data_IF_214836329438
#
_entry.id   IF_214836329438
#
_cell.length_a   1.000
_cell.length_b   1.000
_cell.length_c   1.000
_cell.angle_alpha   90.00
_cell.angle_beta   90.00
_cell.angle_gamma   90.00
#
_symmetry.space_group_name_H-M   'P 1'
#
loop_
_entity.id
_entity.type
_entity.pdbx_description
1 polymer ?
#
# COMPACT_ATOMS: atom_id res chain seq x y z
N UNK A 1 -25.04 0.95 14.37
CA UNK A 1 -23.87 0.93 13.81
C UNK A 1 -22.41 -0.06 13.39
N UNK A 2 -22.53 0.39 12.07
CA UNK A 2 -21.81 -1.02 11.57
C UNK A 2 -20.11 -1.08 12.78
N UNK A 3 -19.86 -1.85 13.21
CA UNK A 3 -18.02 -1.75 13.76
C UNK A 3 -17.77 -1.27 12.78
N UNK A 4 -16.50 -0.95 13.23
CA UNK A 4 -15.49 -0.51 11.90
C UNK A 4 -14.75 -1.16 12.22
N UNK A 5 -14.18 -2.36 12.17
CA UNK A 5 -12.61 -3.03 12.54
C UNK A 5 -11.19 -2.27 13.00
N UNK A 6 -11.10 -1.53 11.81
CA UNK A 6 -10.41 0.23 12.61
C UNK A 6 -11.29 0.97 13.01
N UNK A 7 -11.44 1.53 14.12
CA UNK A 7 -12.07 2.91 14.67
C UNK A 7 -11.29 3.82 14.11
N UNK A 8 -11.82 5.22 14.32
CA UNK A 8 -11.14 6.30 13.66
C UNK A 8 -9.99 6.67 14.81
N UNK A 9 -9.09 6.73 15.37
CA UNK A 9 -7.97 6.36 15.94
C UNK A 9 -7.29 8.16 15.93
N UNK A 10 -6.34 8.60 16.65
CA UNK A 10 -5.86 9.75 16.37
C UNK A 10 -4.22 9.04 16.13
N UNK A 11 -4.09 9.69 14.75
CA UNK A 11 -2.46 9.49 14.04
C UNK A 11 -1.47 10.24 14.79
N UNK A 12 -0.11 9.49 15.45
CA UNK A 12 0.19 10.18 16.60
C UNK A 12 2.29 9.66 15.09
N UNK A 13 2.98 11.13 15.25
CA UNK A 13 4.47 10.80 14.91
C UNK A 13 5.20 10.36 16.28
N UNK A 14 5.72 9.09 15.94
CA UNK A 14 6.55 9.52 17.06
C UNK A 14 8.14 9.33 16.87
N UNK A 15 9.01 10.29 17.71
CA UNK A 15 10.14 10.04 18.31
C UNK A 15 10.97 9.49 19.04
N UNK A 16 12.49 9.37 18.64
CA UNK A 16 13.43 8.32 20.17
C UNK A 16 14.30 9.95 20.26
N UNK A 17 13.65 9.61 21.85
CA UNK A 17 14.08 10.91 22.56
C UNK A 17 14.56 10.18 24.01
N UNK A 18 16.23 9.82 24.43
CA UNK A 18 16.81 9.54 25.11
C UNK A 18 16.47 8.03 25.14
N UNK A 19 16.59 7.12 24.22
CA UNK A 19 16.71 6.00 24.27
C UNK A 19 15.20 5.30 24.16
N UNK A 20 14.07 5.80 24.30
CA UNK A 20 12.54 5.54 24.37
C UNK A 20 11.86 6.23 23.31
N UNK A 21 10.77 6.02 22.97
CA UNK A 21 9.91 5.98 21.64
C UNK A 21 9.06 7.10 22.44
N UNK A 22 8.74 8.15 21.78
CA UNK A 22 7.41 9.24 22.66
C UNK A 22 6.94 9.92 21.44
N UNK A 23 5.71 9.90 21.97
CA UNK A 23 4.95 10.94 21.02
C UNK A 23 5.68 12.18 20.35
N UNK A 24 5.51 12.84 19.11
CA UNK A 24 6.43 13.99 19.04
C UNK A 24 5.00 14.67 18.13
N UNK A 25 4.39 14.28 17.73
CA UNK A 25 3.23 15.24 17.30
C UNK A 25 2.36 14.07 16.71
N UNK A 26 0.95 14.77 16.90
CA UNK A 26 -0.47 14.52 16.24
C UNK A 26 -0.58 14.68 14.46
N UNK A 27 -0.64 13.47 14.03
CA UNK A 27 -0.68 13.30 12.71
C UNK A 27 -1.81 13.75 12.43
N UNK A 28 -2.38 14.73 11.28
CA UNK A 28 -3.81 14.07 10.82
C UNK A 28 -3.98 13.38 9.00
N UNK A 29 -4.29 12.69 9.30
CA UNK A 29 -5.07 11.69 7.66
C UNK A 29 -6.29 11.45 7.90
N UNK A 30 -5.94 10.95 6.28
CA UNK A 30 -7.71 10.93 5.61
C UNK A 30 -8.68 9.91 6.70
N UNK A 31 -9.48 10.94 6.71
CA UNK A 31 -11.20 10.15 7.14
C UNK A 31 -11.03 8.78 6.66
N UNK A 32 -10.77 8.36 5.35
CA UNK A 32 -11.02 6.67 4.92
C UNK A 32 -9.51 5.95 5.15
N UNK A 33 -8.71 6.73 5.44
CA UNK A 33 -7.59 5.89 5.69
C UNK A 33 -7.58 4.51 6.72
N UNK A 34 -7.09 3.58 6.15
CA UNK A 34 -6.48 2.42 6.56
C UNK A 34 -5.23 2.29 7.28
N UNK A 35 -4.44 1.50 7.64
CA UNK A 35 -3.49 1.66 8.12
C UNK A 35 -2.80 -0.10 7.73
N UNK A 36 -3.22 -0.79 6.91
CA UNK A 36 -2.89 -1.38 6.18
C UNK A 36 -2.76 -0.92 4.87
N UNK A 37 -2.40 -1.63 3.58
CA UNK A 37 -2.53 -0.72 2.45
C UNK A 37 -2.05 0.91 2.39
N UNK A 38 -0.97 1.23 3.08
CA UNK A 38 -1.07 2.65 2.91
C UNK A 38 0.94 2.97 3.59
N UNK A 39 1.13 3.65 3.26
CA UNK A 39 2.71 4.24 2.94
C UNK A 39 3.00 5.78 2.82
N UNK A 40 3.67 6.34 3.82
CA UNK A 40 3.85 7.82 3.74
C UNK A 40 5.23 7.93 2.90
N UNK A 41 5.38 9.03 2.24
CA UNK A 41 6.43 9.15 0.89
C UNK A 41 6.53 10.87 1.21
N UNK A 42 7.75 11.30 0.54
CA UNK A 42 7.80 12.43 0.13
C UNK A 42 7.98 12.73 -1.56
N UNK A 43 7.10 12.45 -1.71
CA UNK A 43 6.24 12.85 -3.18
C UNK A 43 6.44 13.89 -3.65
N UNK A 44 6.09 14.68 -2.43
CA UNK A 44 6.42 16.50 -2.20
C UNK A 44 7.57 16.91 -2.26
N UNK A 45 8.63 15.96 -2.10
CA UNK A 45 9.86 16.82 -2.24
C UNK A 45 10.46 16.70 -1.18
N UNK A 46 11.08 16.93 -0.77
CA UNK A 46 12.46 16.35 0.91
C UNK A 46 11.50 17.83 2.05
N UNK A 47 11.28 19.36 1.34
CA UNK A 47 11.21 19.86 2.17
C UNK A 47 9.48 20.23 2.80
N UNK A 48 8.95 19.30 2.00
CA UNK A 48 6.85 19.36 2.27
C UNK A 48 6.81 18.21 3.18
N UNK A 49 5.75 19.04 3.58
CA UNK A 49 4.82 17.52 4.39
C UNK A 49 4.53 16.66 3.82
N UNK A 50 5.18 14.99 4.58
CA UNK A 50 4.58 14.28 3.93
C UNK A 50 3.11 13.48 3.22
N UNK A 51 3.62 13.09 2.08
CA UNK A 51 2.31 12.81 1.44
C UNK A 51 1.92 11.05 2.15
N UNK A 52 0.60 11.29 1.99
CA UNK A 52 0.02 9.32 2.43
C UNK A 52 -0.46 8.97 1.22
N UNK A 53 0.16 7.91 1.02
CA UNK A 53 -0.41 7.37 -0.13
C UNK A 53 -0.72 5.64 0.57
N UNK A 54 -2.45 5.85 0.07
CA UNK A 54 -3.36 4.17 0.43
C UNK A 54 -4.13 4.18 -0.38
N UNK A 55 -4.63 2.81 -0.40
CA UNK A 55 -5.60 2.22 -1.23
C UNK A 55 -6.75 2.14 -0.36
N UNK A 56 -8.16 3.10 -1.07
CA UNK A 56 -9.23 3.00 -0.64
C UNK A 56 -10.03 1.61 -0.62
N UNK A 57 -11.56 1.78 0.10
CA UNK A 57 -12.09 0.69 0.12
C UNK A 57 -12.73 0.43 -1.17
N UNK A 58 -12.17 1.31 -2.90
CA UNK A 58 -12.70 0.94 -3.72
C UNK A 58 -11.74 0.52 -4.92
N UNK A 59 -10.52 -0.01 -4.12
CA UNK A 59 -9.47 -0.26 -4.93
C UNK A 59 -8.85 0.98 -5.47
N UNK A 60 -9.00 2.19 -4.96
CA UNK A 60 -8.33 3.08 -5.48
C UNK A 60 -6.96 3.45 -5.01
N UNK A 61 -5.97 3.99 -5.29
CA UNK A 61 -4.72 4.98 -4.58
C UNK A 61 -5.08 6.23 -4.61
N UNK A 62 -5.22 6.64 -3.18
CA UNK A 62 -5.48 8.02 -2.61
C UNK A 62 -4.51 8.73 -2.51
N UNK A 63 -3.84 9.61 -2.81
CA UNK A 63 -2.55 10.57 -2.21
C UNK A 63 -3.07 11.65 -1.61
N UNK A 64 -2.65 11.68 -0.36
CA UNK A 64 -3.28 12.93 0.97
C UNK A 64 -1.76 13.72 1.54
N UNK A 65 -2.69 15.05 1.93
CA UNK A 65 -1.90 15.47 2.40
C UNK A 65 -2.28 16.61 3.32
N UNK A 66 -1.80 16.10 5.02
CA UNK A 66 -2.36 17.31 6.06
C UNK A 66 -3.77 16.40 6.02
N UNK A 67 -3.89 15.26 5.87
CA UNK A 67 -5.60 14.93 5.90
C UNK A 67 -6.62 15.28 4.51
N UNK A 68 -6.20 15.83 3.83
CA UNK A 68 -6.88 16.53 2.56
C UNK A 68 -6.24 15.54 1.13
N UNK A 69 -7.57 15.03 0.47
CA UNK A 69 -7.19 14.54 -0.87
C UNK A 69 -6.21 15.55 -1.82
N UNK A 70 -5.20 15.14 -2.48
CA UNK A 70 -4.43 15.96 -3.44
C UNK A 70 -5.11 15.64 -4.76
N UNK A 71 -5.35 13.69 -4.46
CA UNK A 71 -5.09 13.23 -6.45
C UNK A 71 -6.05 11.16 -5.64
N UNK A 72 -6.50 10.88 -6.78
CA UNK A 72 -6.83 9.79 -6.51
C UNK A 72 -6.71 8.75 -8.41
N UNK A 73 -6.49 7.90 -8.11
CA UNK A 73 -6.28 7.17 -9.36
C UNK A 73 -7.47 6.80 -9.80
N UNK A 74 -7.52 6.89 -11.40
CA UNK A 74 -8.38 6.53 -12.17
C UNK A 74 -8.65 5.32 -12.44
N UNK A 75 -7.42 4.07 -12.23
CA UNK A 75 -7.43 2.66 -11.86
C UNK A 75 -7.82 2.06 -10.86
N UNK A 76 -8.23 1.16 -10.43
CA UNK A 76 -8.19 0.18 -9.49
C UNK A 76 -6.52 -0.34 -9.48
N UNK A 77 -6.40 -0.66 -7.86
CA UNK A 77 -4.86 -0.95 -7.59
C UNK A 77 -5.25 -1.95 -6.48
N UNK A 78 -4.18 -2.32 -5.65
CA UNK A 78 -4.65 -3.02 -4.60
C UNK A 78 -4.77 -4.50 -4.90
N UNK A 79 -5.83 -5.20 -4.03
CA UNK A 79 -6.67 -6.25 -4.54
C UNK A 79 -5.53 -7.10 -3.88
N UNK A 80 -6.19 -7.25 -2.54
CA UNK A 80 -4.98 -8.25 -1.24
C UNK A 80 -5.90 -9.76 -1.65
N UNK A 81 -5.16 -10.50 -1.30
CA UNK A 81 -5.87 -11.87 -0.90
C UNK A 81 -5.95 -12.63 0.13
N UNK A 82 -5.83 -11.43 1.32
CA UNK A 82 -5.71 -11.90 2.55
C UNK A 82 -7.30 -11.21 3.15
N UNK A 83 -8.00 -12.14 3.72
CA UNK A 83 -8.85 -11.53 4.42
C UNK A 83 -8.93 -11.97 6.17
N UNK A 84 -9.36 -10.72 6.52
CA UNK A 84 -9.37 -11.07 8.27
C UNK A 84 -11.08 -10.87 8.42
N UNK A 85 -11.36 -12.16 9.55
CA UNK A 85 -12.55 -12.50 9.78
C UNK A 85 -13.27 -12.11 11.09
N UNK A 86 -13.51 -11.42 11.42
CA UNK A 86 -14.30 -10.44 12.55
C UNK A 86 -15.61 -10.94 12.24
N UNK A 87 -15.83 -11.97 14.07
CA UNK A 87 -17.01 -12.03 14.96
C UNK A 87 -17.70 -11.17 15.04
N UNK A 88 -18.86 -10.18 14.79
CA UNK A 88 -19.62 -9.24 15.10
C UNK A 88 -20.59 -9.55 16.13
N UNK A 89 -20.31 -9.00 17.58
CA UNK A 89 -20.95 -9.40 18.85
C UNK A 89 -22.35 -9.16 19.07
N UNK A 90 -22.93 -9.05 18.01
CA UNK A 90 -24.77 -8.56 17.95
C UNK A 90 -25.14 -10.13 17.75
N UNK A 91 -25.34 -10.51 18.43
CA UNK A 91 -25.97 -11.77 18.77
C UNK A 91 -27.69 -11.72 18.59
N UNK A 92 -28.52 -10.93 17.51
CA UNK A 92 -29.71 -10.44 17.12
C UNK A 92 -30.70 -11.25 16.33
N UNK A 93 -30.22 -12.30 15.96
CA UNK A 93 -30.57 -13.25 15.41
C UNK A 93 -29.96 -14.68 15.00
N UNK A 94 -30.57 -16.14 15.00
CA UNK A 94 -29.79 -16.99 14.48
C UNK A 94 -28.63 -17.31 13.27
N UNK A 95 -28.43 -16.02 13.03
CA UNK A 95 -26.83 -15.69 12.04
C UNK A 95 -25.88 -15.19 12.61
N UNK A 96 -24.31 -15.67 13.10
CA UNK A 96 -23.61 -15.37 13.64
C UNK A 96 -23.21 -14.21 11.96
N UNK A 97 -22.94 -13.04 12.97
CA UNK A 97 -22.57 -11.88 11.49
C UNK A 97 -21.46 -11.84 11.55
N UNK A 98 -20.62 -12.59 9.94
CA UNK A 98 -19.46 -12.09 10.63
C UNK A 98 -19.14 -11.02 9.21
N UNK A 99 -17.90 -10.04 9.77
CA UNK A 99 -17.38 -8.99 8.83
C UNK A 99 -16.07 -9.62 8.16
N UNK A 100 -15.57 -9.05 6.76
CA UNK A 100 -14.95 -9.45 6.32
C UNK A 100 -13.71 -8.59 5.85
N UNK A 101 -12.75 -7.90 6.34
CA UNK A 101 -11.66 -7.06 6.06
C UNK A 101 -11.02 -7.72 5.30
N UNK A 102 -10.87 -7.21 4.12
CA UNK A 102 -9.50 -7.25 2.93
C UNK A 102 -8.19 -6.38 3.26
N UNK A 103 -6.67 -7.11 3.65
CA UNK A 103 -5.53 -6.73 4.02
C UNK A 103 -5.16 -6.69 2.59
N UNK A 104 -5.19 -5.36 2.69
CA UNK A 104 -4.10 -4.18 1.04
C UNK A 104 -2.98 -4.41 1.07
N UNK A 105 -1.70 -4.79 0.49
CA UNK A 105 -0.53 -5.08 0.49
C UNK A 105 -0.02 -3.07 0.46
N UNK A 106 0.84 -3.16 1.00
CA UNK A 106 1.18 -1.93 1.58
C UNK A 106 2.30 -1.51 0.15
N UNK A 107 1.83 -0.63 0.00
CA UNK A 107 2.42 0.42 -0.97
C UNK A 107 4.03 0.64 -1.09
N UNK A 108 4.83 0.63 -1.85
CA UNK A 108 6.14 0.91 -1.27
C UNK A 108 6.96 2.63 -2.06
N UNK A 109 7.19 3.69 -0.90
CA UNK A 109 7.83 4.56 -1.15
C UNK A 109 9.06 4.06 -1.65
N UNK A 110 9.44 4.92 -3.06
CA UNK A 110 11.01 4.95 -3.03
C UNK A 110 11.44 5.59 -4.35
N UNK A 111 12.17 6.55 -4.06
CA UNK A 111 13.07 7.38 -5.28
C UNK A 111 13.65 6.64 -6.22
N UNK A 112 13.21 6.17 -7.42
CA UNK A 112 13.09 5.29 -8.57
C UNK A 112 14.23 5.73 -9.27
N UNK A 113 14.22 7.35 -9.40
CA UNK A 113 14.70 8.01 -10.88
C UNK A 113 16.17 8.65 -10.06
N UNK A 114 16.11 8.80 -9.03
CA UNK A 114 17.11 9.32 -7.88
C UNK A 114 17.07 10.84 -7.48
N UNK A 115 15.78 11.61 -8.29
CA UNK A 115 15.74 12.81 -8.18
C UNK A 115 15.41 13.47 -6.74
N UNK A 116 15.18 12.62 -5.89
CA UNK A 116 15.15 13.16 -4.32
C UNK A 116 13.68 13.19 -4.04
N UNK A 117 12.42 12.49 -5.09
CA UNK A 117 11.13 12.45 -5.07
C UNK A 117 10.76 10.92 -5.14
N UNK A 118 9.96 10.74 -3.98
CA UNK A 118 9.34 9.07 -3.85
C UNK A 118 8.26 8.91 -4.76
N UNK A 119 8.73 8.03 -5.72
CA UNK A 119 7.38 7.63 -6.40
C UNK A 119 6.99 6.24 -5.46
N UNK A 120 5.25 6.30 -5.63
CA UNK A 120 4.24 4.84 -4.88
C UNK A 120 4.44 3.96 -5.79
N UNK A 121 5.30 2.88 -5.43
CA UNK A 121 5.10 1.32 -6.48
C UNK A 121 3.60 0.77 -5.35
N UNK A 122 2.75 -0.01 -6.07
CA UNK A 122 1.21 -0.34 -5.61
C UNK A 122 1.07 -1.93 -6.60
N UNK A 123 0.89 -2.64 -5.63
CA UNK A 123 0.45 -3.85 -6.19
C UNK A 123 -0.96 -3.42 -7.47
N UNK A 124 -0.89 -4.18 -8.61
CA UNK A 124 -2.22 -4.46 -9.42
C UNK A 124 -2.65 -5.70 -9.56
N UNK A 125 -3.57 -5.95 -8.36
CA UNK A 125 -4.03 -7.80 -8.82
C UNK A 125 -5.10 -7.82 -9.44
N UNK A 126 -5.48 -8.41 -10.41
CA UNK A 126 -6.51 -8.85 -11.45
C UNK A 126 -6.94 -10.26 -11.47
N UNK A 127 -7.44 -10.96 -12.07
CA UNK A 127 -7.95 -11.93 -11.69
C UNK A 127 -7.40 -13.24 -11.51
N UNK A 128 -6.42 -13.03 -12.49
CA UNK A 128 -5.16 -14.06 -13.02
C UNK A 128 -3.87 -13.42 -12.51
N UNK A 129 -3.63 -12.41 -12.49
CA UNK A 129 -2.55 -11.82 -12.43
C UNK A 129 -1.93 -10.59 -11.56
N UNK A 130 -0.76 -10.56 -11.46
CA UNK A 130 -0.52 -9.50 -10.63
C UNK A 130 0.18 -8.49 -11.17
N UNK A 131 0.48 -7.42 -11.22
CA UNK A 131 0.79 -6.16 -12.41
C UNK A 131 1.26 -5.59 -11.09
N UNK A 132 2.43 -4.25 -11.25
CA UNK A 132 3.05 -3.17 -11.00
C UNK A 132 2.07 -2.07 -11.13
N UNK A 133 1.99 -1.33 -10.77
CA UNK A 133 1.49 -0.09 -11.23
C UNK A 133 2.31 1.75 -10.48
N UNK A 134 3.35 2.25 -11.17
CA UNK A 134 4.11 3.00 -10.28
C UNK A 134 3.39 4.09 -10.44
N UNK A 135 3.12 5.09 -9.40
CA UNK A 135 2.63 6.76 -8.88
C UNK A 135 3.79 7.59 -8.97
N UNK A 136 3.77 8.54 -9.87
CA UNK A 136 5.28 9.43 -10.08
C UNK A 136 4.36 11.15 -10.13
N UNK A 137 5.00 12.12 -9.80
CA UNK A 137 4.61 13.23 -9.81
C UNK A 137 5.64 14.08 -11.20
N UNK A 138 4.69 14.16 -12.07
CA UNK A 138 5.54 15.27 -13.13
C UNK A 138 4.85 16.29 -12.85
N UNK A 139 5.26 17.67 -14.31
CA UNK A 139 4.98 19.23 -14.00
C UNK A 139 3.29 18.95 -14.13
N UNK A 140 2.54 17.84 -14.75
CA UNK A 140 1.06 18.04 -14.74
C UNK A 140 0.26 17.60 -13.81
N UNK A 141 0.79 16.87 -12.66
CA UNK A 141 0.65 16.69 -11.42
C UNK A 141 0.58 14.82 -11.40
N UNK A 142 0.31 14.01 -10.73
CA UNK A 142 0.17 12.68 -10.12
C UNK A 142 -0.26 11.83 -11.60
N UNK A 143 0.81 10.90 -11.56
CA UNK A 143 -0.01 9.87 -13.08
C UNK A 143 0.10 8.50 -12.46
N UNK A 144 -0.54 7.67 -12.95
CA UNK A 144 -0.64 6.11 -12.58
C UNK A 144 0.18 5.51 -13.72
N UNK A 145 1.31 4.59 -13.84
CA UNK A 145 1.53 4.16 -14.88
C UNK A 145 1.76 2.24 -14.56
N UNK A 146 1.25 1.71 -15.15
CA UNK A 146 1.14 -0.08 -15.14
C UNK A 146 2.23 -0.54 -15.91
N UNK A 147 2.87 -1.48 -14.89
CA UNK A 147 3.50 -1.71 -15.87
C UNK A 147 3.01 -3.19 -16.70
N UNK A 148 3.35 -3.22 -17.91
CA UNK A 148 2.50 -4.10 -19.25
C UNK A 148 2.74 -5.51 -18.84
N UNK A 149 4.13 -5.83 -18.00
CA UNK A 149 4.50 -7.22 -17.62
C UNK A 149 3.73 -8.06 -16.17
N UNK A 150 2.65 -8.50 -16.63
CA UNK A 150 2.36 -9.27 -15.09
C UNK A 150 3.06 -10.42 -15.05
N UNK A 151 2.73 -10.67 -13.52
CA UNK A 151 3.04 -11.90 -13.16
C UNK A 151 2.20 -13.05 -12.72
N UNK A 152 2.01 -14.36 -12.82
CA UNK A 152 0.85 -15.40 -12.98
C UNK A 152 0.95 -15.47 -11.40
N UNK A 153 -0.50 -15.11 -10.46
CA UNK A 153 -0.61 -14.54 -9.32
C UNK A 153 -0.48 -13.54 -8.65
N UNK A 154 -0.81 -13.14 -7.29
CA UNK A 154 -1.07 -12.19 -6.79
C UNK A 154 0.07 -11.53 -5.66
N UNK A 155 0.46 -10.62 -6.10
CA UNK A 155 1.72 -9.82 -5.57
C UNK A 155 0.92 -9.36 -3.94
N UNK A 156 1.79 -9.97 -3.01
CA UNK A 156 1.44 -10.23 -1.26
C UNK A 156 2.20 -8.94 -0.56
N UNK A 157 3.46 -8.64 -1.13
CA UNK A 157 4.52 -7.83 -0.87
C UNK A 157 5.19 -6.88 -1.61
N UNK A 158 5.41 -5.70 -1.18
CA UNK A 158 6.43 -5.32 -2.16
C UNK A 158 7.48 -4.67 -1.11
N UNK A 159 8.61 -4.77 -0.95
CA UNK A 159 9.69 -4.08 -0.76
C UNK A 159 10.61 -3.38 -1.62
N UNK A 160 12.01 -2.47 -1.40
CA UNK A 160 12.77 -2.19 -2.20
C UNK A 160 14.35 -1.55 -1.31
N UNK A 161 15.29 -1.69 -1.84
CA UNK A 161 16.37 -1.05 -1.47
C UNK A 161 17.23 -0.66 -2.33
N UNK A 162 18.54 0.32 -1.92
CA UNK A 162 19.04 0.82 -2.94
C UNK A 162 20.33 0.79 -2.16
N UNK A 163 21.58 0.24 -3.00
CA UNK A 163 22.71 -0.14 -2.55
C UNK A 163 23.38 1.12 -3.14
N UNK A 164 24.62 1.92 -2.18
CA UNK A 164 25.41 2.34 -2.62
C UNK A 164 26.08 3.14 -3.81
N UNK A 165 26.28 1.85 -4.69
CA UNK A 165 27.15 1.95 -5.78
C UNK A 165 26.10 1.58 -7.08
N UNK A 166 24.71 1.37 -6.48
CA UNK A 166 23.72 1.75 -7.25
C UNK A 166 22.97 2.78 -8.43
N UNK A 167 22.57 2.72 -9.56
CA UNK A 167 21.90 3.51 -10.28
C UNK A 167 20.69 3.95 -9.71
N UNK A 168 19.90 2.76 -9.75
CA UNK A 168 18.47 2.86 -9.51
C UNK A 168 18.47 1.54 -8.18
N UNK A 169 17.32 2.10 -7.63
CA UNK A 169 16.91 0.87 -6.31
C UNK A 169 16.48 -0.09 -7.41
N UNK A 170 16.67 -1.34 -6.01
CA UNK A 170 16.24 -2.74 -6.69
C UNK A 170 14.41 -2.92 -5.64
N UNK A 171 13.74 -3.09 -6.78
CA UNK A 171 12.23 -3.67 -6.20
C UNK A 171 11.83 -4.92 -6.16
N UNK A 172 12.03 -5.39 -5.07
CA UNK A 172 11.49 -6.50 -4.13
C UNK A 172 9.68 -6.85 -4.23
N UNK A 173 8.99 -7.50 -5.47
CA UNK A 173 7.71 -8.29 -4.91
C UNK A 173 7.77 -10.02 -4.53
N UNK A 174 7.07 -9.95 -3.61
CA UNK A 174 6.66 -11.59 -3.05
C UNK A 174 4.76 -11.84 -4.15
N UNK A 175 5.22 -12.81 -4.44
CA UNK A 175 3.73 -13.53 -5.53
C UNK A 175 3.47 -14.74 -5.00
N UNK A 176 2.15 -15.00 -4.87
CA UNK A 176 1.46 -15.96 -4.44
C UNK A 176 0.76 -16.03 -5.88
N UNK A 177 1.38 -17.83 -5.93
CA UNK A 177 0.39 -18.43 -6.96
C UNK A 177 -0.48 -19.66 -6.52
N UNK A 178 -2.05 -20.09 -6.71
CA UNK A 178 -2.72 -20.79 -6.00
C UNK A 178 -2.72 -22.15 -7.22
N UNK A 179 -2.21 -23.38 -6.87
CA UNK A 179 -2.00 -24.64 -7.73
C UNK A 179 -3.35 -24.80 -8.15
N UNK A 180 -4.55 -24.75 -7.13
CA UNK A 180 -6.17 -24.97 -7.21
C UNK A 180 -7.14 -24.18 -7.02
N UNK A 181 -8.09 -24.22 -7.75
CA UNK A 181 -9.14 -23.51 -7.26
C UNK A 181 -9.63 -23.26 -5.98
N UNK A 182 -9.28 -24.23 -5.37
CA UNK A 182 -9.75 -24.22 -3.48
C UNK A 182 -9.09 -23.66 -2.99
N UNK A 183 -7.69 -23.12 -3.21
CA UNK A 183 -6.74 -22.48 -2.71
C UNK A 183 -6.30 -23.09 -1.28
N UNK A 184 -5.94 -24.74 -1.77
CA UNK A 184 -5.30 -25.23 -0.77
C UNK A 184 -4.30 -25.59 -0.94
N UNK A 185 -3.31 -25.34 -2.12
CA UNK A 185 -1.67 -25.35 -2.50
C UNK A 185 -1.67 -24.32 -3.01
N UNK A 186 -0.26 -23.90 -2.45
CA UNK A 186 0.03 -22.29 -3.32
C UNK A 186 1.57 -22.60 -3.50
N UNK A 187 2.12 -21.43 -4.28
CA UNK A 187 3.68 -21.77 -4.67
C UNK A 187 3.85 -19.85 -4.20
N UNK A 188 5.02 -19.44 -3.41
CA UNK A 188 5.54 -18.47 -3.25
C UNK A 188 6.89 -18.11 -3.97
N UNK A 189 6.43 -17.27 -4.84
CA UNK A 189 7.78 -16.35 -5.85
C UNK A 189 8.52 -14.96 -4.69
N UNK A 190 9.73 -15.50 -4.96
CA UNK A 190 10.02 -13.86 -4.38
C UNK A 190 10.61 -13.59 -6.06
N UNK A 191 10.58 -12.35 -6.58
CA UNK A 191 10.71 -11.32 -7.46
C UNK A 191 11.67 -10.32 -7.07
N UNK A 192 12.55 -10.29 -8.03
CA UNK A 192 13.90 -8.89 -7.77
C UNK A 192 14.04 -8.04 -9.49
N UNK A 193 13.91 -7.07 -8.98
CA UNK A 193 14.65 -6.38 -10.56
C UNK A 193 16.02 -6.18 -10.09
N UNK A 194 16.30 -6.50 -11.47
CA UNK A 194 17.88 -6.03 -11.92
C UNK A 194 17.81 -4.70 -12.21
N UNK A 195 18.95 -3.98 -11.88
CA UNK A 195 19.34 -2.67 -12.35
C UNK A 195 19.96 -3.02 -13.56
N UNK A 196 19.57 -1.92 -14.56
CA UNK A 196 20.16 -2.49 -15.86
C UNK A 196 21.49 -1.14 -15.70
N UNK A 197 22.60 -2.12 -15.89
CA UNK A 197 23.76 -1.56 -16.27
C UNK A 197 23.71 0.20 -16.98
#
# INVERSE_FOLDING_TARGET
SKEKFFTQGQAEQMAWKNGKLVTDKAVRVHPAFRPMGAVFSNMNGKDSSRALAFVDEFNRLQIAVDGEDIWRSGTAVGGGSMTLEQETGQVTSRVMRTAFYKIEPTPLAIDLDGDGVDEVVVPQNIVKEGLIAIVFKGPAGFRLQSIDTGFEGTITALGGFKTDDATQPTIIATVVRYKNILKTAAETQVIMTVPQE
#
